data_IF_324314231198
#
_entry.id   IF_324314231198
#
_cell.length_a   1.000
_cell.length_b   1.000
_cell.length_c   1.000
_cell.angle_alpha   90.00
_cell.angle_beta   90.00
_cell.angle_gamma   90.00
#
_symmetry.space_group_name_H-M   'P 1'
#
loop_
_entity.id
_entity.type
_entity.pdbx_description
1 polymer ?
#
# COMPACT_ATOMS: atom_id res chain seq x y z
N UNK A 1 -7.77 -3.05 -17.08
CA UNK A 1 -7.20 -1.95 -17.55
C UNK A 1 -6.77 -1.33 -16.28
N UNK A 2 -7.39 -0.59 -15.30
CA UNK A 2 -7.23 0.68 -14.50
C UNK A 2 -6.01 0.31 -13.61
N UNK A 3 -6.16 -1.10 -12.85
CA UNK A 3 -5.27 -1.21 -11.89
C UNK A 3 -3.57 -0.98 -12.45
N UNK A 4 -3.06 -1.03 -13.28
CA UNK A 4 -1.85 -1.54 -14.30
C UNK A 4 -1.62 0.20 -13.55
N UNK A 5 -1.77 0.85 -14.47
CA UNK A 5 -1.52 2.26 -14.78
C UNK A 5 -1.82 2.95 -12.90
N UNK A 6 -2.91 2.65 -12.12
CA UNK A 6 -2.81 2.92 -10.97
C UNK A 6 -1.54 2.60 -10.32
N UNK A 7 -0.80 1.18 -10.18
CA UNK A 7 0.11 0.74 -9.86
C UNK A 7 1.68 1.49 -9.88
N UNK A 8 1.63 1.71 -11.38
CA UNK A 8 2.89 2.84 -12.14
C UNK A 8 3.18 4.15 -11.32
N UNK A 9 1.37 4.14 -11.00
CA UNK A 9 1.00 6.06 -10.44
C UNK A 9 1.78 5.96 -9.23
N UNK A 10 1.29 4.79 -8.52
CA UNK A 10 2.14 4.75 -7.06
C UNK A 10 3.20 4.50 -6.75
N UNK A 11 3.74 3.84 -7.53
CA UNK A 11 5.27 3.36 -7.69
C UNK A 11 6.24 4.67 -7.91
N UNK A 12 5.56 5.62 -8.61
CA UNK A 12 6.43 6.50 -8.81
C UNK A 12 6.22 7.75 -7.70
N UNK A 13 4.87 7.82 -7.38
CA UNK A 13 4.63 8.43 -6.05
C UNK A 13 5.71 7.70 -4.76
N UNK A 14 6.09 6.74 -4.57
CA UNK A 14 6.54 6.37 -3.59
C UNK A 14 8.02 7.09 -3.77
N UNK A 15 8.57 6.97 -4.89
CA UNK A 15 10.08 7.52 -5.21
C UNK A 15 9.78 9.03 -4.88
N UNK A 16 9.19 9.67 -4.93
CA UNK A 16 8.80 11.35 -4.68
C UNK A 16 8.58 11.55 -3.18
N UNK A 17 7.85 11.04 -2.66
CA UNK A 17 7.57 11.26 -1.64
C UNK A 17 8.41 10.93 -0.30
N UNK A 18 9.02 12.01 0.40
CA UNK A 18 9.88 11.85 1.35
C UNK A 18 9.28 11.61 2.85
N UNK A 19 7.90 12.01 2.39
CA UNK A 19 7.80 12.23 4.21
C UNK A 19 7.53 10.52 4.41
N UNK A 20 7.81 10.01 5.98
CA UNK A 20 7.23 8.31 6.17
C UNK A 20 5.95 8.22 6.54
N UNK A 21 5.03 8.98 7.30
CA UNK A 21 3.79 9.07 7.36
C UNK A 21 2.82 9.30 5.59
N UNK A 22 3.23 9.79 5.18
CA UNK A 22 2.22 10.20 3.57
C UNK A 22 2.91 8.68 2.74
N UNK A 23 4.18 8.49 2.72
CA UNK A 23 4.56 7.31 1.73
C UNK A 23 4.15 5.71 2.70
N UNK A 24 3.34 5.89 3.66
CA UNK A 24 2.48 4.77 4.44
C UNK A 24 1.33 4.62 3.80
N UNK A 25 0.63 5.49 3.67
CA UNK A 25 -0.55 5.44 2.59
C UNK A 25 -0.64 5.18 1.36
N UNK A 26 0.33 5.88 0.15
CA UNK A 26 0.89 5.19 -0.65
C UNK A 26 0.65 4.06 -0.83
N UNK A 27 2.25 3.05 0.28
CA UNK A 27 1.92 1.61 0.11
C UNK A 27 0.58 0.63 0.91
N UNK A 28 -0.05 1.55 1.64
CA UNK A 28 -1.64 1.18 1.69
C UNK A 28 -2.39 0.83 0.57
N UNK A 29 -2.20 1.89 0.04
CA UNK A 29 -3.38 1.61 -1.09
C UNK A 29 -2.52 0.96 -2.27
N UNK A 30 -1.20 0.65 -2.93
CA UNK A 30 -0.75 -0.46 -3.20
C UNK A 30 -1.25 -1.70 -2.97
N UNK A 31 -1.26 -1.78 -1.84
CA UNK A 31 -1.87 -3.56 -1.02
C UNK A 31 -3.87 -3.15 -1.20
N UNK A 32 -3.99 -2.51 -1.10
CA UNK A 32 -5.76 -2.75 -1.55
C UNK A 32 -5.81 -2.93 -3.14
N UNK A 33 -4.78 -2.38 -4.42
CA UNK A 33 -5.11 -2.88 -5.56
C UNK A 33 -4.63 -4.33 -6.12
N UNK A 34 -3.93 -4.88 -4.95
CA UNK A 34 -3.20 -6.30 -5.33
C UNK A 34 -4.33 -6.95 -4.40
N UNK A 35 -4.96 -6.60 -3.31
CA UNK A 35 -5.85 -7.58 -2.63
C UNK A 35 -7.06 -7.64 -3.78
N UNK A 36 -7.08 -6.09 -4.76
CA UNK A 36 -7.89 -6.05 -5.49
C UNK A 36 -8.18 -7.19 -7.08
N UNK A 37 -6.87 -7.58 -6.92
CA UNK A 37 -6.15 -8.67 -8.15
C UNK A 37 -6.12 -10.31 -7.37
N UNK A 38 -6.26 -10.29 -6.61
CA UNK A 38 -6.55 -11.21 -5.55
C UNK A 38 -5.40 -11.74 -5.46
N UNK A 39 -4.04 -11.16 -5.19
CA UNK A 39 -2.96 -11.07 -4.77
C UNK A 39 -2.59 -11.00 -3.68
N UNK A 40 -2.97 -11.68 -3.06
CA UNK A 40 -3.28 -11.19 -1.63
C UNK A 40 -1.80 -11.31 -0.40
N UNK A 41 -0.56 -12.02 -1.17
CA UNK A 41 0.52 -12.35 -0.77
C UNK A 41 1.04 -11.03 -0.84
N UNK A 42 0.88 -10.62 -1.67
CA UNK A 42 1.73 -9.16 -1.97
C UNK A 42 1.15 -8.21 -1.31
N UNK A 43 -0.12 -8.02 -1.44
CA UNK A 43 -0.87 -7.06 -0.18
C UNK A 43 -0.57 -7.27 1.10
N UNK A 44 -0.27 -8.47 1.63
CA UNK A 44 -0.06 -8.30 2.83
C UNK A 44 1.59 -7.60 3.50
N UNK A 45 2.22 -7.92 2.35
CA UNK A 45 3.88 -7.29 2.37
C UNK A 45 3.69 -5.88 2.04
N UNK A 46 2.60 -5.17 1.42
CA UNK A 46 2.36 -3.63 0.96
C UNK A 46 2.07 -2.75 2.15
N UNK A 47 0.92 -3.80 3.08
CA UNK A 47 0.38 -3.80 4.50
C UNK A 47 1.38 -3.27 5.46
N UNK A 48 2.36 -4.73 5.73
CA UNK A 48 2.99 -4.62 6.06
C UNK A 48 4.42 -3.11 6.37
N UNK A 49 5.26 -3.18 5.04
CA UNK A 49 5.55 -1.59 4.84
C UNK A 49 5.21 -0.56 5.09
N UNK A 50 3.35 -0.04 4.32
CA UNK A 50 2.89 0.50 5.53
C UNK A 50 3.35 0.71 6.86
N UNK A 51 2.82 -0.47 7.75
CA UNK A 51 2.53 -0.18 8.97
C UNK A 51 4.53 -0.19 9.68
N UNK A 52 5.51 -0.54 8.66
CA UNK A 52 7.12 -0.16 9.27
C UNK A 52 7.45 1.36 9.34
N UNK A 53 6.09 2.03 8.32
CA UNK A 53 6.47 3.48 8.45
C UNK A 53 5.77 4.47 9.03
N UNK A 54 4.66 3.90 9.58
CA UNK A 54 3.21 4.54 10.41
C UNK A 54 2.88 3.45 11.13
N UNK A 55 3.27 2.82 12.57
CA UNK A 55 2.32 2.14 12.85
C UNK A 55 1.25 2.12 13.30
N UNK A 56 0.65 3.59 13.28
CA UNK A 56 -0.49 3.97 13.56
C UNK A 56 -1.71 4.30 12.60
N UNK A 57 -1.29 3.05 11.65
CA UNK A 57 -2.08 3.08 10.09
C UNK A 57 -3.05 1.88 10.53
N UNK A 58 -4.39 2.49 11.28
CA UNK A 58 -5.54 1.45 11.05
C UNK A 58 -6.26 0.91 9.75
N UNK A 59 -6.27 1.62 9.26
CA UNK A 59 -6.76 1.03 7.71
C UNK A 59 -5.69 0.19 6.90
N UNK A 60 -4.26 0.02 7.55
CA UNK A 60 -3.21 -0.95 6.93
C UNK A 60 -4.21 -2.86 7.84
N UNK A 61 -3.85 -2.47 9.01
CA UNK A 61 -4.25 -3.09 9.88
C UNK A 61 -5.69 -4.30 10.02
N UNK A 62 -6.72 -3.40 9.90
CA UNK A 62 -8.22 -3.92 9.33
C UNK A 62 -7.79 -4.76 7.96
N UNK A 63 -6.76 -4.31 7.12
CA UNK A 63 -6.91 -5.13 5.73
C UNK A 63 -5.79 -6.77 6.17
N UNK A 64 -4.87 -6.64 6.93
CA UNK A 64 -4.09 -7.85 7.21
C UNK A 64 -5.43 -8.90 8.22
N UNK A 65 -5.77 -8.07 8.89
CA UNK A 65 -6.69 -8.87 10.02
C UNK A 65 -7.64 -8.95 9.71
N UNK A 66 -8.57 -8.86 8.62
CA UNK A 66 -9.85 -9.02 8.06
C UNK A 66 -11.41 -9.85 9.10
#
# INVERSE_FOLDING_TARGET
GNYAEALQNYYEATRLEIDPYDRSYILYNIGLIHTSNGEHTKALEYYFRALERNPFLPQAFNNIWP
#
